data_IF_435744890304
#
_entry.id   IF_435744890304
#
_cell.length_a   1.000
_cell.length_b   1.000
_cell.length_c   1.000
_cell.angle_alpha   90.00
_cell.angle_beta   90.00
_cell.angle_gamma   90.00
#
_symmetry.space_group_name_H-M   'P 1'
#
loop_
_entity.id
_entity.type
_entity.pdbx_description
1 polymer ?
#
# COMPACT_ATOMS: atom_id res chain seq x y z
N UNK A 1 -1.83 -11.79 -0.75
CA UNK A 1 -2.03 -10.62 -0.29
C UNK A 1 -1.89 -8.87 -0.83
N UNK A 2 -1.84 -8.16 -1.47
CA UNK A 2 -2.00 -6.96 -2.15
C UNK A 2 -1.29 -5.71 -1.64
N UNK A 3 -2.64 -5.97 -0.03
CA UNK A 3 -2.53 -4.59 0.52
C UNK A 3 -2.38 -5.27 2.02
N UNK A 4 -1.82 -4.25 2.73
CA UNK A 4 -1.27 -4.36 4.13
C UNK A 4 -2.51 -2.83 4.56
N UNK A 5 -3.42 -3.08 5.34
CA UNK A 5 -3.35 -1.74 6.35
C UNK A 5 -3.60 -2.31 7.54
N UNK A 6 -2.52 -0.58 8.00
CA UNK A 6 -2.33 -0.13 9.09
C UNK A 6 -3.43 0.75 10.03
N UNK A 7 -4.01 0.26 10.74
CA UNK A 7 -5.28 0.20 11.32
C UNK A 7 -4.83 1.03 12.31
N UNK A 8 -3.50 1.50 13.13
CA UNK A 8 -3.07 2.55 14.14
C UNK A 8 -3.05 3.71 13.73
N UNK A 9 -2.68 3.73 12.00
CA UNK A 9 -2.71 5.58 11.50
C UNK A 9 -3.45 5.21 10.47
N UNK A 10 -4.54 4.46 10.26
CA UNK A 10 -5.28 4.04 9.22
C UNK A 10 -5.10 4.53 7.81
N UNK A 11 -3.85 3.83 7.21
CA UNK A 11 -2.89 4.11 6.60
C UNK A 11 -3.48 2.94 5.15
N UNK A 12 -3.55 2.49 3.84
CA UNK A 12 -3.36 1.70 3.46
C UNK A 12 -2.03 1.82 2.40
N UNK A 13 -1.33 0.13 2.42
CA UNK A 13 -0.01 -0.24 1.94
C UNK A 13 -0.41 -1.00 0.97
N UNK A 14 0.42 -0.51 -0.30
CA UNK A 14 0.48 -1.20 -1.26
C UNK A 14 1.57 -2.65 -1.23
N UNK A 15 1.44 -3.80 -0.76
CA UNK A 15 2.70 -4.83 0.04
C UNK A 15 3.92 -4.53 -1.33
N UNK A 16 4.08 -5.02 -2.64
CA UNK A 16 5.14 -4.42 -3.44
C UNK A 16 5.79 -3.13 -2.79
N UNK A 17 5.01 -2.33 -2.29
CA UNK A 17 6.13 -0.92 -1.88
C UNK A 17 6.48 -0.79 -0.72
N UNK A 18 5.59 -1.36 0.39
CA UNK A 18 5.91 -1.38 2.16
C UNK A 18 7.16 -1.49 1.93
N UNK A 19 7.68 -0.65 3.16
CA UNK A 19 8.76 -1.07 3.57
C UNK A 19 8.94 0.15 4.96
N UNK A 20 10.53 0.54 5.09
CA UNK A 20 10.82 1.10 6.89
C UNK A 20 10.08 2.35 6.18
N UNK A 21 10.26 3.52 5.10
CA UNK A 21 9.87 4.93 5.25
C UNK A 21 7.89 4.85 5.20
N UNK A 22 7.62 3.91 5.33
CA UNK A 22 6.06 3.91 5.38
C UNK A 22 5.94 4.03 6.99
N UNK A 23 6.60 4.00 8.07
CA UNK A 23 6.39 3.44 9.76
C UNK A 23 5.48 2.61 9.63
N UNK A 24 4.75 1.63 9.19
CA UNK A 24 3.86 0.80 9.62
C UNK A 24 4.55 -0.32 10.34
N UNK A 25 6.12 0.13 10.82
CA UNK A 25 6.36 -1.42 11.15
C UNK A 25 6.40 -1.14 12.89
N UNK A 26 6.01 0.24 13.24
CA UNK A 26 5.66 0.53 14.80
C UNK A 26 4.46 -0.03 15.56
N UNK A 27 3.60 0.02 14.33
CA UNK A 27 2.22 -1.09 14.12
C UNK A 27 1.85 -2.03 14.67
N UNK A 28 1.49 -2.55 16.13
CA UNK A 28 1.64 -3.96 16.60
C UNK A 28 0.75 -4.92 15.42
N UNK A 29 1.76 -6.08 15.67
CA UNK A 29 0.93 -7.28 14.19
C UNK A 29 -0.49 -7.15 14.19
N UNK A 30 -1.18 -7.26 15.47
CA UNK A 30 -2.29 -7.11 16.11
C UNK A 30 -3.62 -6.38 14.86
N UNK A 31 -2.88 -5.20 14.75
CA UNK A 31 -3.69 -3.71 14.25
C UNK A 31 -2.68 -3.86 13.18
N UNK A 32 -2.49 -4.78 11.68
CA UNK A 32 -2.36 -4.63 10.70
C UNK A 32 -2.74 -5.96 10.09
N UNK A 33 -3.73 -5.65 9.01
CA UNK A 33 -4.55 -6.26 8.24
C UNK A 33 -4.01 -6.46 7.09
N UNK A 34 -4.21 -7.63 6.46
CA UNK A 34 -3.56 -7.77 5.22
C UNK A 34 -4.87 -8.59 4.20
N UNK A 35 -4.74 -7.64 2.95
CA UNK A 35 -6.32 -8.01 2.43
C UNK A 35 -5.75 -8.15 0.62
N UNK A 36 -6.90 -8.82 0.04
CA UNK A 36 -6.56 -8.71 -1.75
C UNK A 36 -8.18 -7.78 -2.40
N UNK A 37 -9.27 -7.13 -0.90
CA UNK A 37 -10.01 -6.95 -1.52
C UNK A 37 -10.24 -5.29 -1.71
N UNK A 38 -10.30 -4.95 -3.35
CA UNK A 38 -10.74 -3.40 -3.75
C UNK A 38 -11.72 -2.90 -3.19
N UNK A 39 -13.01 -3.46 -3.06
CA UNK A 39 -14.18 -2.69 -2.69
C UNK A 39 -14.00 -2.30 -0.92
N UNK A 40 -12.81 -3.77 -0.40
CA UNK A 40 -12.73 -3.51 1.52
C UNK A 40 -12.03 -1.85 1.41
N UNK A 41 -11.15 -2.16 0.50
CA UNK A 41 -10.15 -0.70 0.38
C UNK A 41 -10.92 0.63 0.18
N UNK A 42 -11.91 0.87 -0.81
CA UNK A 42 -13.34 1.73 -1.26
C UNK A 42 -13.71 2.01 -0.11
N UNK A 43 -14.17 1.02 1.10
CA UNK A 43 -15.22 1.03 2.15
C UNK A 43 -13.79 1.80 3.13
N UNK A 44 -13.00 1.64 3.37
CA UNK A 44 -12.02 2.03 4.45
C UNK A 44 -11.95 3.25 4.19
N UNK A 45 -11.64 3.44 2.88
CA UNK A 45 -11.48 5.25 2.41
C UNK A 45 -12.80 6.10 2.51
N UNK A 46 -13.92 5.37 1.92
CA UNK A 46 -14.88 6.27 2.26
C UNK A 46 -15.50 6.53 2.86
N UNK A 47 -15.57 5.48 3.93
CA UNK A 47 -16.36 5.21 4.78
C UNK A 47 -15.78 5.28 6.49
N UNK A 48 -13.97 4.91 6.50
CA UNK A 48 -13.50 5.18 7.90
C UNK A 48 -12.59 6.23 7.89
N UNK A 49 -12.52 6.80 6.26
CA UNK A 49 -11.25 8.50 6.44
C UNK A 49 -10.40 7.67 6.20
N UNK A 50 -9.45 6.09 5.64
CA UNK A 50 -8.48 5.76 5.55
C UNK A 50 -7.66 6.39 4.56
N UNK A 51 -6.27 6.46 4.66
CA UNK A 51 -5.42 6.99 3.32
C UNK A 51 -4.86 6.38 2.99
N UNK A 52 -4.10 6.32 1.23
CA UNK A 52 -3.36 5.43 0.76
C UNK A 52 -1.93 6.16 1.54
N UNK A 53 -1.12 5.62 1.42
CA UNK A 53 0.34 5.95 2.05
C UNK A 53 0.99 6.34 0.90
N UNK A 54 1.48 7.84 1.13
CA UNK A 54 2.25 8.57 -0.18
C UNK A 54 3.25 7.92 -0.60
N UNK A 55 4.31 6.87 0.61
CA UNK A 55 5.66 6.23 -0.18
C UNK A 55 5.05 4.96 -0.71
N UNK A 56 4.03 4.67 -0.59
CA UNK A 56 3.52 3.63 -1.24
C UNK A 56 2.58 4.05 -2.50
N UNK A 57 2.31 5.19 -3.08
CA UNK A 57 1.42 5.48 -3.95
C UNK A 57 2.68 5.86 -4.82
N UNK A 58 3.45 6.94 -4.56
CA UNK A 58 4.66 7.06 -5.27
C UNK A 58 5.44 5.96 -5.83
N UNK A 59 5.31 5.19 -5.39
CA UNK A 59 6.04 4.12 -5.77
C UNK A 59 5.51 3.14 -7.07
N UNK A 60 4.39 3.72 -7.56
CA UNK A 60 4.40 3.16 -8.87
C UNK A 60 5.40 3.24 -9.83
N UNK A 61 6.10 1.86 -9.45
CA UNK A 61 7.26 1.07 -10.63
C UNK A 61 6.32 0.99 -12.21
N UNK A 62 6.51 2.79 -12.46
CA UNK A 62 6.14 2.55 -14.30
C UNK A 62 6.90 1.40 -14.70
N UNK A 63 5.69 0.31 -15.65
CA UNK A 63 5.96 -0.74 -16.18
C UNK A 63 7.33 -0.87 -17.15
N UNK A 64 8.67 -1.43 -16.29
CA UNK A 64 10.30 -1.15 -17.11
C UNK A 64 9.38 -1.32 -18.42
N UNK A 65 9.89 0.20 -19.16
CA UNK A 65 9.80 0.26 -20.91
C UNK A 65 10.60 -1.02 -21.09
N UNK A 66 10.29 -1.66 -22.26
CA UNK A 66 11.75 -3.00 -22.34
C UNK A 66 12.57 -1.87 -23.28
N UNK A 67 13.55 -2.02 -22.45
CA UNK A 67 15.18 -1.63 -23.01
C UNK A 67 15.21 -2.19 -24.86
N UNK A 68 14.44 -1.16 -25.36
CA UNK A 68 15.07 -1.10 -27.07
C UNK A 68 16.35 -1.11 -26.90
N UNK A 69 16.64 -2.31 -27.48
CA UNK A 69 17.87 -2.91 -28.00
C UNK A 69 18.25 -2.24 -29.01
N UNK A 70 19.04 -1.17 -29.45
CA UNK A 70 19.59 -0.82 -30.69
C UNK A 70 20.37 -1.71 -31.46
N UNK A 71 19.45 -2.57 -32.26
CA UNK A 71 20.32 -2.99 -33.69
C UNK A 71 20.02 -2.68 -34.87
#
# INVERSE_FOLDING_TARGET
MKFLIDHRNNLIHKIVCAGDRCGFNDTPVAEREFTNSHSYLELLQKQKGYSSCAHCEAATIAPLSPIKNPQ
#
